data_IF_363037090670
#
_entry.id   IF_363037090670
#
_cell.length_a   1.000
_cell.length_b   1.000
_cell.length_c   1.000
_cell.angle_alpha   90.00
_cell.angle_beta   90.00
_cell.angle_gamma   90.00
#
_symmetry.space_group_name_H-M   'P 1'
#
loop_
_entity.id
_entity.type
_entity.pdbx_description
1 polymer ?
#
# COMPACT_ATOMS: atom_id res chain seq x y z
N UNK A 1 21.61 41.06 -42.73
CA UNK A 1 21.82 41.88 -41.77
C UNK A 1 20.64 42.48 -40.44
N UNK A 2 20.46 41.87 -39.11
CA UNK A 2 19.58 42.32 -38.49
C UNK A 2 20.08 41.31 -37.14
N UNK A 3 20.21 42.10 -35.90
CA UNK A 3 20.91 41.85 -34.88
C UNK A 3 20.75 41.83 -33.48
N UNK A 4 21.78 40.91 -33.00
CA UNK A 4 21.96 41.01 -31.25
C UNK A 4 20.86 40.79 -29.84
N UNK A 5 21.16 39.67 -29.59
CA UNK A 5 20.93 39.51 -27.75
C UNK A 5 20.00 39.29 -27.08
N UNK A 6 20.13 38.25 -25.95
CA UNK A 6 21.15 37.44 -25.42
C UNK A 6 20.42 37.16 -23.81
N UNK A 7 21.08 35.93 -23.06
CA UNK A 7 20.38 35.29 -21.77
C UNK A 7 19.15 34.56 -22.47
N UNK A 8 19.40 33.04 -21.54
CA UNK A 8 20.04 32.55 -19.99
C UNK A 8 20.46 31.16 -20.38
N UNK A 9 21.24 30.69 -20.26
CA UNK A 9 22.05 29.13 -18.66
C UNK A 9 20.40 28.39 -18.56
N UNK A 10 20.14 27.19 -18.76
CA UNK A 10 21.52 25.92 -18.43
C UNK A 10 21.31 24.53 -17.73
N UNK A 11 20.91 23.61 -19.29
CA UNK A 11 20.32 22.51 -18.71
C UNK A 11 21.71 21.20 -17.97
N UNK A 12 20.99 20.51 -16.99
CA UNK A 12 21.84 19.01 -16.72
C UNK A 12 22.97 18.45 -17.25
N UNK A 13 23.49 18.04 -16.46
CA UNK A 13 24.37 16.97 -16.43
C UNK A 13 24.99 16.74 -15.40
N UNK A 14 24.46 15.51 -14.64
CA UNK A 14 25.34 14.75 -13.76
C UNK A 14 25.05 13.71 -13.75
N UNK A 15 26.52 12.72 -14.23
CA UNK A 15 26.01 10.87 -14.12
C UNK A 15 26.44 10.59 -12.68
N UNK A 16 26.00 9.33 -12.41
CA UNK A 16 26.46 8.41 -11.10
C UNK A 16 26.90 7.33 -11.86
N UNK A 17 28.45 7.01 -12.17
CA UNK A 17 28.65 5.54 -12.13
C UNK A 17 28.59 4.83 -10.79
N UNK A 18 28.63 3.69 -11.30
CA UNK A 18 28.44 2.60 -9.99
C UNK A 18 29.46 2.27 -8.99
N UNK A 19 28.84 1.65 -7.87
CA UNK A 19 29.51 1.19 -6.88
C UNK A 19 30.93 1.48 -6.11
N UNK A 20 31.70 0.65 -4.78
CA UNK A 20 30.50 -0.25 -3.84
C UNK A 20 30.44 0.02 -2.30
N UNK A 21 29.86 -0.63 -1.46
CA UNK A 21 29.67 -0.22 -0.47
C UNK A 21 30.08 -1.29 0.75
N UNK A 22 31.11 -1.66 1.34
CA UNK A 22 31.08 -2.60 2.43
C UNK A 22 30.36 -2.45 3.65
N UNK A 23 29.75 -3.01 4.66
CA UNK A 23 30.15 -2.99 6.03
C UNK A 23 28.94 -1.79 6.97
N UNK A 24 27.39 -2.82 6.76
CA UNK A 24 27.18 -1.71 7.75
C UNK A 24 26.87 -2.19 9.23
N UNK A 25 27.72 -1.80 10.16
CA UNK A 25 28.40 -1.50 11.78
C UNK A 25 27.49 -0.70 12.22
N UNK A 26 25.97 -0.79 12.72
CA UNK A 26 25.35 0.40 13.08
C UNK A 26 25.50 1.40 14.21
N UNK A 27 25.46 2.83 13.95
CA UNK A 27 25.62 3.75 15.11
C UNK A 27 24.60 4.67 14.87
N UNK A 28 23.67 4.93 15.67
CA UNK A 28 22.66 6.17 15.60
C UNK A 28 23.03 7.39 16.07
N UNK A 29 22.96 8.50 15.67
CA UNK A 29 23.46 9.81 15.95
C UNK A 29 22.43 10.96 15.05
N UNK A 30 21.24 11.43 16.18
CA UNK A 30 20.44 12.61 16.28
C UNK A 30 21.37 13.69 15.58
N UNK A 31 20.70 14.39 14.57
CA UNK A 31 21.61 15.33 14.51
C UNK A 31 20.58 16.90 14.60
N UNK A 32 20.51 17.73 15.51
CA UNK A 32 19.78 18.71 15.87
C UNK A 32 21.03 20.03 15.20
N UNK A 33 20.47 20.84 14.12
CA UNK A 33 20.68 21.52 13.71
C UNK A 33 20.43 22.97 14.14
N UNK A 34 20.83 23.92 14.93
CA UNK A 34 20.69 25.12 15.42
C UNK A 34 20.84 26.17 14.12
N UNK A 35 19.83 26.87 13.77
CA UNK A 35 20.00 28.73 12.96
C UNK A 35 19.89 29.54 14.00
N UNK A 36 20.70 30.51 14.51
CA UNK A 36 20.49 31.66 14.89
C UNK A 36 19.74 32.71 14.13
N UNK A 37 18.61 33.47 14.41
CA UNK A 37 18.46 34.69 14.15
C UNK A 37 17.83 35.44 15.59
N UNK A 38 18.48 36.67 15.63
CA UNK A 38 18.37 37.26 17.35
C UNK A 38 16.93 37.81 16.72
N UNK A 39 15.79 37.77 17.98
CA UNK A 39 14.99 39.18 18.76
C UNK A 39 14.96 38.83 19.82
N UNK A 40 15.13 40.42 20.76
CA UNK A 40 14.69 40.28 22.33
C UNK A 40 14.15 40.08 23.10
N UNK A 41 14.02 39.16 24.30
CA UNK A 41 13.61 39.48 25.80
C UNK A 41 13.19 38.61 26.54
N UNK A 42 14.26 38.04 27.48
CA UNK A 42 13.86 37.81 29.18
C UNK A 42 13.73 36.07 28.85
N UNK A 43 14.78 35.56 29.77
CA UNK A 43 14.74 34.66 31.08
C UNK A 43 13.69 33.51 30.90
N UNK A 44 14.37 32.63 30.50
CA UNK A 44 15.19 31.36 31.97
C UNK A 44 15.19 29.84 31.61
N UNK A 45 16.13 29.18 32.41
CA UNK A 45 17.00 27.88 32.25
C UNK A 45 15.92 26.73 32.64
N UNK A 46 16.41 26.05 31.76
CA UNK A 46 16.21 24.42 32.32
C UNK A 46 17.33 23.41 31.79
N UNK A 47 17.44 22.45 32.85
CA UNK A 47 18.70 21.64 32.63
C UNK A 47 18.31 20.13 32.37
N UNK A 48 18.92 19.29 31.79
CA UNK A 48 19.21 17.53 31.45
C UNK A 48 19.39 16.47 32.68
N UNK A 49 18.73 15.71 32.71
CA UNK A 49 19.29 14.89 32.95
C UNK A 49 18.34 13.22 32.87
N UNK A 50 19.44 11.89 32.43
CA UNK A 50 18.89 10.86 32.01
C UNK A 50 19.78 10.25 33.40
N UNK A 51 19.17 8.85 33.63
CA UNK A 51 19.60 7.83 34.48
C UNK A 51 19.56 6.48 34.43
N UNK A 52 19.98 5.53 34.65
CA UNK A 52 20.46 3.85 34.14
C UNK A 52 20.77 3.58 35.91
N UNK A 53 20.14 2.46 35.89
CA UNK A 53 20.64 1.84 36.93
C UNK A 53 20.70 0.47 37.08
N UNK A 54 22.06 -0.47 36.99
CA UNK A 54 22.16 -1.91 37.90
C UNK A 54 22.13 -2.14 38.88
N UNK A 55 22.23 -3.24 39.24
CA UNK A 55 22.36 -4.02 40.90
C UNK A 55 22.89 -5.06 40.74
N UNK A 56 24.10 -5.38 41.55
CA UNK A 56 25.39 -6.23 42.14
C UNK A 56 24.47 -7.14 43.21
N UNK A 57 24.91 -8.51 43.65
CA UNK A 57 25.11 -9.18 44.69
C UNK A 57 24.74 -10.58 44.21
N UNK A 58 25.51 -11.32 45.15
CA UNK A 58 26.32 -11.29 46.11
C UNK A 58 26.96 -13.06 45.93
N UNK A 59 28.22 -12.99 46.49
CA UNK A 59 28.82 -13.93 46.64
C UNK A 59 29.23 -14.36 48.11
N UNK A 60 28.85 -15.84 48.62
CA UNK A 60 28.89 -16.76 49.77
C UNK A 60 30.24 -17.92 49.39
N UNK A 61 31.37 -17.75 50.32
CA UNK A 61 32.43 -19.04 50.39
C UNK A 61 31.93 -19.64 51.49
N UNK A 62 32.03 -21.16 51.20
CA UNK A 62 32.75 -21.85 52.50
C UNK A 62 33.56 -22.95 52.12
N UNK A 63 34.70 -23.40 53.17
CA UNK A 63 35.89 -24.34 52.96
C UNK A 63 35.20 -25.36 53.83
N UNK A 64 35.58 -26.48 53.18
CA UNK A 64 36.02 -27.90 53.80
C UNK A 64 36.03 -28.79 53.34
N UNK A 65 37.35 -29.34 54.03
CA UNK A 65 37.86 -30.31 53.86
C UNK A 65 37.13 -32.13 53.58
N UNK A 66 37.40 -33.01 52.52
CA UNK A 66 37.61 -34.30 52.45
C UNK A 66 37.60 -34.81 51.55
N UNK A 67 38.27 -35.94 50.85
CA UNK A 67 37.83 -37.05 50.10
C UNK A 67 37.43 -37.10 48.45
N UNK A 68 38.48 -37.55 47.72
CA UNK A 68 38.10 -37.63 46.90
C UNK A 68 37.53 -38.90 46.21
N UNK A 69 36.12 -39.05 45.47
CA UNK A 69 35.31 -40.43 45.22
C UNK A 69 35.61 -39.64 43.69
N UNK A 70 36.13 -40.32 42.81
CA UNK A 70 36.07 -40.64 41.17
C UNK A 70 34.92 -41.36 41.03
N UNK A 71 33.66 -40.23 40.42
CA UNK A 71 32.35 -40.78 39.82
C UNK A 71 32.97 -40.50 38.09
N UNK A 72 33.09 -41.55 37.39
CA UNK A 72 32.70 -41.74 35.96
C UNK A 72 31.47 -41.97 35.76
N UNK A 73 31.05 -40.15 35.10
CA UNK A 73 30.04 -39.87 34.83
C UNK A 73 30.43 -40.27 33.09
N UNK A 74 29.73 -41.70 32.54
CA UNK A 74 29.24 -41.31 31.34
C UNK A 74 28.45 -40.88 30.70
N UNK A 75 28.86 -39.57 30.10
CA UNK A 75 28.03 -38.66 29.31
C UNK A 75 27.94 -39.30 28.12
N UNK A 76 26.72 -40.03 27.82
CA UNK A 76 26.91 -40.74 26.37
C UNK A 76 25.90 -39.60 25.62
N UNK A 77 26.53 -38.64 25.08
CA UNK A 77 25.83 -37.28 23.89
C UNK A 77 25.22 -38.35 22.54
N UNK A 78 24.04 -38.37 22.96
CA UNK A 78 23.57 -38.86 21.67
C UNK A 78 23.17 -37.55 20.96
N UNK A 79 24.47 -37.72 19.61
CA UNK A 79 24.59 -36.57 18.31
C UNK A 79 23.46 -37.06 17.64
N UNK A 80 22.25 -36.28 17.85
CA UNK A 80 21.25 -36.26 16.78
C UNK A 80 21.60 -35.79 15.41
N UNK A 81 21.52 -36.95 14.14
CA UNK A 81 21.71 -36.59 13.02
C UNK A 81 20.68 -35.18 12.89
N UNK A 82 21.17 -33.84 12.51
CA UNK A 82 20.44 -32.91 12.09
C UNK A 82 20.67 -33.00 10.51
N UNK A 83 19.21 -33.64 9.81
CA UNK A 83 19.01 -33.34 8.73
C UNK A 83 18.67 -31.99 8.45
N UNK A 84 19.34 -31.19 7.94
CA UNK A 84 19.17 -30.11 7.53
C UNK A 84 18.32 -30.06 6.04
N UNK A 85 17.26 -30.05 6.52
CA UNK A 85 16.50 -30.09 4.87
C UNK A 85 16.84 -28.50 4.37
N UNK A 86 17.94 -28.74 3.20
CA UNK A 86 17.96 -28.11 2.24
C UNK A 86 16.60 -27.30 1.77
N UNK A 87 16.16 -26.23 1.76
CA UNK A 87 14.88 -25.91 1.70
C UNK A 87 15.30 -25.30 0.13
N UNK A 88 14.68 -26.65 -1.08
CA UNK A 88 14.67 -26.43 -1.92
C UNK A 88 13.69 -24.94 -2.19
N UNK A 89 14.49 -24.23 -2.54
CA UNK A 89 13.55 -22.83 -3.22
C UNK A 89 12.26 -23.31 -3.64
N UNK A 90 10.88 -23.09 -3.04
CA UNK A 90 9.79 -23.40 -3.65
C UNK A 90 10.11 -22.56 -5.11
N UNK A 91 9.19 -22.73 -5.65
CA UNK A 91 9.58 -22.00 -7.61
C UNK A 91 9.04 -20.23 -7.02
N UNK A 92 10.35 -19.99 -8.05
CA UNK A 92 9.47 -18.18 -7.82
C UNK A 92 8.65 -18.18 -8.83
N UNK A 93 7.48 -18.96 -8.58
CA UNK A 93 6.23 -19.29 -9.66
C UNK A 93 5.05 -19.19 -9.05
N UNK A 94 4.12 -18.71 -9.96
CA UNK A 94 3.24 -18.28 -10.12
C UNK A 94 2.28 -17.56 -8.80
N UNK A 95 2.19 -16.31 -8.77
CA UNK A 95 1.12 -15.61 -7.62
C UNK A 95 -0.23 -16.02 -8.28
N UNK A 96 -1.40 -15.34 -7.11
CA UNK A 96 -2.48 -16.01 -7.53
C UNK A 96 -3.14 -15.81 -8.68
N UNK A 97 -2.93 -14.84 -9.48
CA UNK A 97 -3.11 -14.87 -10.92
C UNK A 97 -2.77 -15.85 -12.04
N UNK A 98 -1.55 -15.33 -12.06
CA UNK A 98 -0.64 -16.41 -12.69
C UNK A 98 -1.24 -17.71 -12.29
N UNK A 99 -1.65 -18.85 -11.09
CA UNK A 99 -1.87 -19.66 -10.96
C UNK A 99 -3.50 -19.79 -11.46
N UNK A 100 -4.20 -18.83 -11.66
CA UNK A 100 -6.00 -18.85 -12.06
C UNK A 100 -5.59 -18.74 -13.25
N UNK A 101 -4.96 -18.36 -13.82
CA UNK A 101 -4.55 -18.06 -15.44
C UNK A 101 -4.31 -19.77 -16.01
N UNK A 102 -3.12 -20.43 -15.43
CA UNK A 102 -2.29 -21.97 -15.33
C UNK A 102 -3.53 -22.90 -15.35
N UNK A 103 -4.37 -22.48 -14.49
CA UNK A 103 -5.86 -23.50 -14.52
C UNK A 103 -7.12 -22.99 -15.11
N UNK A 104 -6.79 -22.48 -16.52
CA UNK A 104 -7.63 -21.48 -17.23
C UNK A 104 -8.42 -21.25 -17.17
N UNK A 105 -8.88 -20.33 -15.79
CA UNK A 105 -9.56 -18.81 -15.61
C UNK A 105 -8.90 -17.53 -16.05
N UNK A 106 -9.43 -16.76 -15.93
CA UNK A 106 -8.94 -15.46 -17.41
C UNK A 106 -8.48 -14.31 -15.61
N UNK A 107 -8.10 -14.48 -14.24
CA UNK A 107 -7.91 -13.69 -13.74
C UNK A 107 -7.99 -14.02 -11.85
N UNK A 108 -7.36 -13.97 -11.12
CA UNK A 108 -7.64 -13.76 -9.94
C UNK A 108 -7.87 -12.26 -9.46
N UNK A 109 -8.75 -12.34 -8.98
CA UNK A 109 -9.24 -10.27 -9.04
C UNK A 109 -8.99 -9.93 -7.02
N UNK A 110 -9.21 -8.58 -7.37
CA UNK A 110 -9.70 -8.21 -6.36
C UNK A 110 -10.32 -6.69 -6.38
N UNK A 111 -10.89 -5.76 -5.05
CA UNK A 111 -11.99 -5.31 -5.12
C UNK A 111 -11.15 -4.20 -4.41
N UNK A 112 -11.14 -3.17 -4.82
CA UNK A 112 -10.58 -1.80 -4.08
C UNK A 112 -11.11 -0.55 -3.72
N UNK A 113 -11.11 0.12 -2.69
CA UNK A 113 -11.55 1.58 -2.30
C UNK A 113 -11.24 2.57 -2.66
N UNK A 114 -10.74 2.73 -3.48
CA UNK A 114 -10.08 3.97 -4.43
C UNK A 114 -11.09 4.56 -4.86
N UNK A 115 -11.00 6.23 -4.75
CA UNK A 115 -10.50 6.88 -4.27
C UNK A 115 -11.12 7.09 -2.52
N UNK A 116 -11.78 6.42 -2.28
CA UNK A 116 -13.07 6.59 -0.71
C UNK A 116 -12.18 6.29 0.16
N UNK A 117 -11.24 5.90 0.25
CA UNK A 117 -9.86 5.76 1.46
C UNK A 117 -8.61 6.05 1.21
N UNK A 118 -7.60 5.50 2.47
CA UNK A 118 -6.54 5.89 2.22
C UNK A 118 -5.97 4.80 1.21
N UNK A 119 -5.82 4.13 0.99
CA UNK A 119 -5.43 3.00 -0.04
C UNK A 119 -4.64 3.56 -1.42
N UNK A 120 -4.98 4.51 -1.81
CA UNK A 120 -4.69 5.23 -2.91
C UNK A 120 -3.39 6.03 -2.36
N UNK A 121 -2.69 6.60 -1.30
CA UNK A 121 -2.06 6.89 -0.30
C UNK A 121 -1.15 6.01 -0.08
N UNK A 122 -1.40 4.85 0.31
CA UNK A 122 -0.25 3.74 1.28
C UNK A 122 0.56 2.88 -0.23
N UNK A 123 1.30 3.27 -0.20
CA UNK A 123 2.23 2.82 -1.26
C UNK A 123 2.45 1.29 -1.23
N UNK A 124 2.83 0.86 0.17
CA UNK A 124 2.62 -0.78 0.52
C UNK A 124 1.39 -1.85 -0.30
N UNK A 125 -0.08 -1.27 0.37
CA UNK A 125 -0.99 -1.63 -0.39
C UNK A 125 -1.12 -0.98 -2.11
N UNK A 126 -0.54 0.17 -2.64
CA UNK A 126 -0.47 -0.20 -4.02
C UNK A 126 0.33 -0.60 -4.39
N UNK A 127 1.48 -1.05 -4.03
CA UNK A 127 2.85 -1.82 -4.62
C UNK A 127 1.85 -3.36 -5.31
N UNK A 128 1.07 -3.80 -3.81
CA UNK A 128 0.37 -4.89 -3.99
C UNK A 128 -0.51 -5.46 -4.53
N UNK A 129 -1.26 -4.20 -4.53
CA UNK A 129 -2.97 -3.92 -5.36
C UNK A 129 -2.30 -4.25 -7.01
N UNK A 130 -1.14 -3.76 -7.28
CA UNK A 130 -0.70 -3.37 -8.98
C UNK A 130 0.25 -4.51 -9.06
N UNK A 131 0.44 -5.51 -8.37
CA UNK A 131 1.05 -6.74 -8.61
C UNK A 131 0.29 -7.59 -9.29
N UNK A 132 0.61 -7.78 -10.80
CA UNK A 132 -0.11 -8.63 -12.02
C UNK A 132 0.18 -10.01 -11.31
N UNK A 133 1.08 -10.63 -10.63
CA UNK A 133 1.04 -11.94 -10.65
C UNK A 133 -0.29 -12.31 -9.43
N UNK A 134 -0.48 -11.66 -8.63
CA UNK A 134 -1.32 -12.20 -7.60
C UNK A 134 -2.68 -11.14 -8.26
N UNK A 135 -2.99 -9.90 -8.91
CA UNK A 135 -4.26 -9.54 -9.23
C UNK A 135 -4.15 -9.50 -10.78
N UNK A 136 -4.76 -9.84 -11.55
CA UNK A 136 -4.54 -9.40 -13.69
C UNK A 136 -5.93 -8.32 -13.32
N UNK A 137 -7.42 -9.25 -11.97
CA UNK A 137 -8.10 -8.08 -12.06
C UNK A 137 -8.67 -6.80 -10.38
N UNK A 138 -9.37 -5.63 -10.87
CA UNK A 138 -9.60 -4.68 -10.66
C UNK A 138 -11.10 -4.15 -10.45
N UNK A 139 -11.88 -4.21 -9.58
CA UNK A 139 -12.75 -4.09 -9.19
C UNK A 139 -13.27 -2.57 -8.23
N UNK A 140 -13.69 -1.76 -8.87
CA UNK A 140 -14.18 0.00 -7.66
C UNK A 140 -14.97 -0.51 -6.45
N UNK A 141 -15.20 -0.73 -5.61
CA UNK A 141 -15.71 -0.78 -4.51
C UNK A 141 -16.69 -0.31 -4.43
N UNK A 142 -16.93 1.37 -4.73
CA UNK A 142 -17.85 2.26 -4.32
C UNK A 142 -17.89 3.11 -5.95
N UNK A 143 -16.81 3.86 -6.20
CA UNK A 143 -16.92 5.21 -7.08
C UNK A 143 -17.63 5.02 -8.37
N UNK A 144 -17.78 3.69 -8.41
CA UNK A 144 -18.43 3.65 -10.22
C UNK A 144 -20.14 3.05 -9.92
N UNK A 145 -20.99 2.84 -7.76
CA UNK A 145 -22.30 3.11 -7.88
C UNK A 145 -22.84 4.28 -8.15
N UNK A 146 -24.28 4.03 -8.16
CA UNK A 146 -25.25 5.04 -8.72
C UNK A 146 -24.67 6.53 -8.27
N UNK A 147 -24.50 6.45 -7.00
CA UNK A 147 -24.36 7.80 -5.89
C UNK A 147 -23.12 8.68 -6.45
N UNK A 148 -22.43 8.09 -6.83
CA UNK A 148 -20.86 8.93 -7.21
C UNK A 148 -21.28 8.80 -8.68
N UNK A 149 -21.56 8.48 -9.41
CA UNK A 149 -21.76 8.73 -11.18
C UNK A 149 -22.85 9.19 -11.46
N UNK A 150 -23.89 9.28 -10.70
CA UNK A 150 -25.12 10.40 -11.01
C UNK A 150 -25.94 10.75 -9.84
N UNK A 151 -25.17 11.83 -8.95
CA UNK A 151 -25.26 12.76 -7.68
C UNK A 151 -26.45 13.21 -7.66
N UNK A 152 -26.59 13.66 -8.97
CA UNK A 152 -28.28 14.47 -9.26
C UNK A 152 -28.94 13.78 -10.33
N UNK A 153 -30.08 14.17 -10.82
CA UNK A 153 -30.90 13.39 -11.45
C UNK A 153 -30.01 14.60 -13.24
N UNK A 154 -29.79 13.11 -14.15
CA UNK A 154 -29.16 13.52 -15.21
C UNK A 154 -27.87 14.35 -15.54
N UNK A 155 -26.89 14.30 -14.24
CA UNK A 155 -26.19 15.46 -13.44
C UNK A 155 -25.32 14.20 -13.69
N UNK A 156 -23.93 13.41 -14.37
CA UNK A 156 -22.81 12.38 -14.27
C UNK A 156 -21.98 13.49 -13.77
N UNK A 157 -21.46 12.80 -13.03
CA UNK A 157 -19.49 12.62 -12.56
C UNK A 157 -18.73 11.38 -12.81
N UNK A 158 -17.95 11.35 -13.74
CA UNK A 158 -17.04 10.09 -13.98
C UNK A 158 -15.69 10.29 -13.76
N UNK A 159 -15.58 11.37 -12.75
CA UNK A 159 -14.12 11.48 -12.68
C UNK A 159 -13.32 10.63 -11.49
N UNK A 160 -14.20 10.14 -10.39
CA UNK A 160 -13.81 8.85 -9.51
C UNK A 160 -13.36 7.82 -10.02
N UNK A 161 -14.35 7.40 -11.10
CA UNK A 161 -14.02 6.23 -11.62
C UNK A 161 -12.78 6.04 -12.71
N UNK A 162 -12.96 7.62 -13.64
CA UNK A 162 -11.74 7.84 -14.45
C UNK A 162 -10.42 7.40 -13.25
N UNK A 163 -9.93 8.02 -12.52
CA UNK A 163 -9.36 7.98 -11.16
C UNK A 163 -8.86 5.99 -10.72
N UNK A 164 -10.08 5.57 -10.66
CA UNK A 164 -9.59 4.19 -10.87
C UNK A 164 -8.99 3.74 -11.95
N UNK A 165 -9.82 3.89 -12.55
CA UNK A 165 -9.03 3.34 -14.11
C UNK A 165 -7.62 3.69 -14.57
N UNK A 166 -6.75 4.87 -14.29
CA UNK A 166 -5.78 5.17 -14.28
C UNK A 166 -4.93 4.89 -13.37
N UNK A 167 -5.44 4.44 -11.91
CA UNK A 167 -4.44 3.76 -11.16
C UNK A 167 -4.13 2.77 -10.85
N UNK A 168 -4.86 2.02 -11.68
CA UNK A 168 -4.93 0.08 -11.85
C UNK A 168 -3.80 0.57 -13.00
N UNK A 169 -2.92 -0.94 -12.49
CA UNK A 169 -2.11 -1.32 -13.66
C UNK A 169 -2.03 -1.06 -15.27
N UNK A 170 -1.57 -0.36 -16.14
CA UNK A 170 -2.31 -0.96 -17.73
C UNK A 170 -2.19 -2.16 -18.34
N UNK A 171 -1.46 -2.91 -17.39
CA UNK A 171 -1.29 -4.32 -17.61
C UNK A 171 -2.05 -5.27 -17.17
N UNK A 172 -3.32 -4.77 -16.00
CA UNK A 172 -4.33 -5.36 -16.32
C UNK A 172 -5.49 -5.41 -17.08
N UNK A 173 -5.37 -6.57 -17.68
CA UNK A 173 -6.57 -6.58 -19.26
C UNK A 173 -8.07 -6.41 -18.75
N UNK A 174 -8.32 -7.01 -16.94
CA UNK A 174 -9.68 -6.97 -16.64
C UNK A 174 -10.45 -5.91 -15.61
N UNK A 175 -11.13 -4.98 -15.82
CA UNK A 175 -11.59 -4.15 -14.85
C UNK A 175 -13.26 -5.07 -15.15
N UNK A 176 -13.72 -5.15 -13.86
CA UNK A 176 -15.46 -5.15 -13.59
C UNK A 176 -15.60 -4.53 -13.01
N UNK A 177 -16.50 -3.19 -14.05
CA UNK A 177 -16.92 -2.12 -13.20
C UNK A 177 -18.38 -2.68 -13.20
N UNK A 178 -18.19 -1.97 -11.64
CA UNK A 178 -19.58 -2.19 -10.30
C UNK A 178 -19.74 -0.94 -10.10
N UNK A 179 -21.69 -1.15 -10.06
CA UNK A 179 -22.70 -1.20 -10.81
C UNK A 179 -23.52 -0.50 -11.24
N UNK A 180 -24.40 -0.59 -11.78
CA UNK A 180 -25.28 0.13 -12.34
C UNK A 180 -26.73 0.07 -11.79
N UNK A 181 -27.19 -0.82 -11.00
CA UNK A 181 -29.05 -0.73 -10.66
C UNK A 181 -28.54 -1.83 -9.27
N UNK A 182 -28.46 -0.52 -8.52
CA UNK A 182 -28.87 -1.37 -6.95
C UNK A 182 -30.12 -1.06 -5.97
N UNK A 183 -30.22 -1.98 -5.14
CA UNK A 183 -30.86 -1.24 -4.06
C UNK A 183 -30.32 -0.20 -2.77
N UNK A 184 -29.29 -0.05 -3.13
CA UNK A 184 -28.08 0.39 -1.81
C UNK A 184 -27.69 1.32 -2.38
N UNK A 185 -26.93 2.41 -1.65
CA UNK A 185 -26.00 3.01 -1.88
C UNK A 185 -26.51 4.06 -3.54
N UNK A 186 -28.27 4.06 -3.45
CA UNK A 186 -28.85 5.42 -4.46
C UNK A 186 -28.60 6.85 -3.86
N UNK A 187 -28.30 7.96 -4.46
CA UNK A 187 -28.79 9.17 -4.55
C UNK A 187 -30.17 9.87 -3.95
N UNK A 188 -29.75 10.67 -3.05
CA UNK A 188 -31.70 11.26 -2.14
C UNK A 188 -32.43 11.72 -3.51
N UNK A 189 -31.69 11.98 -4.74
CA UNK A 189 -33.05 12.26 -5.89
C UNK A 189 -33.98 11.03 -5.95
N UNK A 190 -33.29 9.94 -6.09
CA UNK A 190 -34.13 8.78 -6.25
C UNK A 190 -34.72 8.65 -4.56
N UNK A 191 -34.05 8.23 -3.31
CA UNK A 191 -34.71 7.66 -1.95
C UNK A 191 -35.86 8.45 -1.57
N UNK A 192 -35.75 10.00 -1.68
CA UNK A 192 -36.54 10.70 -1.51
C UNK A 192 -36.53 12.38 -2.33
N UNK A 193 -37.56 11.56 -3.68
CA UNK A 193 -37.63 12.44 -4.38
C UNK A 193 -38.59 14.00 -4.34
N UNK A 194 -38.91 15.07 -4.89
CA UNK A 194 -39.85 15.45 -4.52
C UNK A 194 -41.40 15.55 -5.38
N UNK A 195 -41.00 14.27 -6.50
CA UNK A 195 -42.69 13.64 -6.54
C UNK A 195 -42.23 12.51 -6.58
N UNK A 196 -43.52 11.68 -5.94
CA UNK A 196 -43.18 10.36 -6.46
C UNK A 196 -42.82 9.81 -7.58
N UNK A 197 -42.14 8.83 -7.68
CA UNK A 197 -42.02 7.95 -9.07
C UNK A 197 -43.07 7.09 -9.32
N UNK A 198 -43.22 7.35 -10.58
CA UNK A 198 -44.23 6.33 -11.38
C UNK A 198 -43.44 5.29 -12.50
N UNK A 199 -43.90 3.93 -12.56
CA UNK A 199 -43.27 3.22 -13.81
C UNK A 199 -42.58 3.96 -14.89
N UNK A 200 -43.00 4.78 -15.35
CA UNK A 200 -42.71 5.11 -16.65
C UNK A 200 -41.44 6.56 -16.34
N UNK A 201 -41.66 7.01 -15.03
CA UNK A 201 -40.31 8.22 -14.44
C UNK A 201 -39.36 7.51 -14.43
N UNK A 202 -39.41 6.45 -13.22
CA UNK A 202 -38.09 5.68 -12.51
C UNK A 202 -37.80 4.43 -14.13
N UNK A 203 -38.43 4.30 -14.73
CA UNK A 203 -37.51 3.30 -15.92
C UNK A 203 -36.82 4.15 -17.16
N UNK A 204 -37.46 5.59 -16.97
CA UNK A 204 -36.38 6.74 -17.64
C UNK A 204 -35.48 7.32 -17.19
N UNK A 205 -35.44 7.28 -16.13
CA UNK A 205 -34.14 7.62 -14.92
C UNK A 205 -33.17 6.07 -15.39
N UNK A 206 -33.62 5.34 -15.15
CA UNK A 206 -33.08 3.70 -15.59
C UNK A 206 -32.48 3.40 -16.46
N UNK A 207 -33.29 3.91 -17.23
CA UNK A 207 -32.38 3.37 -18.95
C UNK A 207 -31.36 4.76 -19.12
N UNK A 208 -31.56 6.02 -18.52
CA UNK A 208 -30.42 6.90 -18.75
C UNK A 208 -29.46 7.06 -18.15
N UNK A 209 -29.36 6.10 -16.57
CA UNK A 209 -28.40 6.35 -15.88
C UNK A 209 -27.93 4.43 -16.81
N UNK A 210 -28.18 3.92 -16.75
CA UNK A 210 -27.56 2.34 -17.98
C UNK A 210 -26.69 3.07 -19.07
N UNK A 211 -27.39 3.62 -19.98
CA UNK A 211 -27.64 4.17 -21.29
C UNK A 211 -25.74 5.06 -20.88
N UNK A 212 -25.95 6.16 -20.33
CA UNK A 212 -25.03 6.98 -20.34
C UNK A 212 -23.70 6.21 -19.50
N UNK A 213 -24.09 5.62 -18.91
CA UNK A 213 -22.57 5.16 -17.65
C UNK A 213 -22.15 3.85 -18.72
N UNK A 214 -22.54 3.11 -19.48
CA UNK A 214 -22.22 1.86 -20.14
C UNK A 214 -21.75 3.03 -21.40
N UNK A 215 -22.32 3.90 -21.79
CA UNK A 215 -21.78 4.55 -23.13
C UNK A 215 -19.98 5.45 -22.81
N UNK A 216 -20.22 5.66 -22.06
CA UNK A 216 -19.33 6.52 -21.02
C UNK A 216 -17.95 5.56 -20.66
N UNK A 217 -18.08 4.46 -20.00
CA UNK A 217 -16.73 3.92 -19.64
C UNK A 217 -16.35 2.48 -21.00
N UNK A 218 -17.73 2.36 -21.79
CA UNK A 218 -16.83 1.44 -22.82
C UNK A 218 -16.24 0.00 -22.68
N UNK A 219 -14.95 0.14 -23.45
CA UNK A 219 -14.65 -1.04 -23.29
C UNK A 219 -13.64 -1.39 -22.09
N UNK A 220 -13.45 -0.03 -21.75
CA UNK A 220 -12.81 -0.15 -20.24
C UNK A 220 -13.04 -0.50 -19.15
N UNK A 221 -14.51 -1.49 -19.37
CA UNK A 221 -15.18 -2.41 -18.10
C UNK A 221 -15.53 -3.78 -18.95
N UNK A 222 -14.29 -4.95 -18.68
CA UNK A 222 -14.46 -5.96 -19.15
C UNK A 222 -13.60 -6.81 -18.24
N UNK A 223 -14.44 -7.98 -18.02
CA UNK A 223 -14.10 -9.18 -16.77
C UNK A 223 -14.67 -10.39 -17.11
#
# INVERSE_FOLDING_TARGET
>A
MSVRSLIATGFAASAALASPNPGWGKTVTETCTETLVQTMIETSTVTQSASCSGSSGSTMTSSGNGSTMSTTMSSSTRTRPSTTLTATATATGSGLNDAAEDAGKLYFGTAADIPGTGEAQDPYYLREFNNTHDFGQATPANIMKFVYTEPEQGVFNFTGGDYFLNITDPTKDYIRCHNLVWGSQLPTWITNPSTNWTNATLSAALHNHVYTTVSYFGDRCYA
#
